data_IF_497186986716
#
_entry.id   IF_497186986716
#
_cell.length_a   1.000
_cell.length_b   1.000
_cell.length_c   1.000
_cell.angle_alpha   90.00
_cell.angle_beta   90.00
_cell.angle_gamma   90.00
#
_symmetry.space_group_name_H-M   'P 1'
#
loop_
_entity.id
_entity.type
_entity.pdbx_description
1 polymer ?
#
# COMPACT_ATOMS: atom_id res chain seq x y z
N UNK A 1 -2.03 5.03 11.91
CA UNK A 1 -3.34 4.04 11.36
C UNK A 1 -2.61 4.23 10.04
N UNK A 2 -2.15 2.86 10.10
CA UNK A 2 -1.62 2.23 9.02
C UNK A 2 -2.15 1.90 7.99
N UNK A 3 -2.04 3.11 6.74
CA UNK A 3 -2.57 3.87 5.36
C UNK A 3 -2.69 2.56 4.28
N UNK A 4 -3.61 1.28 4.93
CA UNK A 4 -3.55 -0.01 4.21
C UNK A 4 -5.26 -0.26 4.13
N UNK A 5 -5.63 -0.28 2.69
CA UNK A 5 -6.45 -0.88 1.96
C UNK A 5 -6.98 -2.71 2.20
N UNK A 6 -8.26 -2.68 2.35
CA UNK A 6 -8.63 -4.57 2.91
C UNK A 6 -9.79 -4.39 1.73
N UNK A 7 -9.83 -4.86 0.70
CA UNK A 7 -10.50 -6.00 -0.18
C UNK A 7 -11.04 -7.30 -0.20
N UNK A 8 -12.08 -6.83 -0.02
CA UNK A 8 -13.05 -8.38 -0.11
C UNK A 8 -13.78 -8.63 -1.04
N UNK A 9 -13.55 -9.40 -1.93
CA UNK A 9 -14.33 -9.83 -3.10
C UNK A 9 -15.67 -10.48 -3.11
N UNK A 10 -16.83 -10.11 -3.60
CA UNK A 10 -18.46 -10.06 -3.27
C UNK A 10 -18.28 -11.90 -3.19
N UNK A 11 -17.81 -12.83 -3.51
CA UNK A 11 -17.76 -14.19 -3.64
C UNK A 11 -16.91 -14.31 -2.55
N UNK A 12 -15.99 -13.58 -1.91
CA UNK A 12 -15.29 -13.83 -0.79
C UNK A 12 -16.33 -13.39 0.76
N UNK A 13 -16.76 -12.61 0.34
CA UNK A 13 -18.29 -12.15 1.16
C UNK A 13 -19.33 -13.21 1.49
N UNK A 14 -19.59 -13.45 0.09
CA UNK A 14 -20.86 -14.55 0.24
C UNK A 14 -20.10 -16.14 1.60
N UNK A 15 -18.80 -16.55 0.77
CA UNK A 15 -17.93 -17.94 1.77
C UNK A 15 -18.09 -17.12 3.06
N UNK A 16 -17.88 -16.18 3.47
CA UNK A 16 -17.76 -15.63 5.24
C UNK A 16 -19.22 -16.23 5.85
N UNK A 17 -20.14 -15.71 4.73
CA UNK A 17 -21.23 -15.70 5.44
C UNK A 17 -21.71 -17.33 5.51
N UNK A 18 -21.74 -17.93 4.08
CA UNK A 18 -21.49 -19.33 4.51
C UNK A 18 -21.09 -20.31 5.49
N UNK A 19 -19.80 -19.88 5.46
CA UNK A 19 -19.02 -20.41 6.71
C UNK A 19 -19.52 -19.77 8.26
N UNK A 20 -20.20 -18.71 8.37
CA UNK A 20 -20.75 -18.04 9.85
C UNK A 20 -22.05 -19.28 9.98
N UNK A 21 -22.84 -19.61 8.90
CA UNK A 21 -23.99 -20.34 9.00
C UNK A 21 -23.87 -22.15 9.43
N UNK A 22 -22.83 -22.46 8.84
CA UNK A 22 -22.44 -23.78 8.64
C UNK A 22 -21.74 -24.13 10.11
N UNK A 23 -21.10 -23.07 10.81
CA UNK A 23 -20.45 -23.16 12.08
C UNK A 23 -21.76 -22.89 13.07
N UNK A 24 -22.92 -22.90 12.61
CA UNK A 24 -24.02 -22.07 13.71
C UNK A 24 -23.85 -21.30 14.65
N UNK A 25 -22.89 -20.47 13.94
CA UNK A 25 -22.79 -19.02 14.78
C UNK A 25 -23.68 -17.99 14.52
N UNK A 26 -24.01 -18.01 13.25
CA UNK A 26 -25.02 -16.75 12.59
C UNK A 26 -23.91 -15.72 12.81
N UNK A 27 -24.60 -14.13 12.51
CA UNK A 27 -23.63 -12.99 12.44
C UNK A 27 -22.78 -12.96 13.71
N UNK A 28 -22.64 -13.64 14.81
CA UNK A 28 -21.67 -13.66 15.70
C UNK A 28 -19.88 -13.87 15.07
N UNK A 29 -20.34 -15.11 14.06
CA UNK A 29 -19.36 -15.63 13.69
C UNK A 29 -18.68 -15.24 12.49
N UNK A 30 -19.11 -14.04 12.09
CA UNK A 30 -18.51 -13.39 11.21
C UNK A 30 -17.12 -12.76 11.53
N UNK A 31 -17.49 -12.47 13.14
CA UNK A 31 -16.20 -11.22 13.41
C UNK A 31 -14.90 -12.15 13.99
N UNK A 32 -15.11 -13.62 13.93
CA UNK A 32 -14.32 -15.17 14.57
C UNK A 32 -13.85 -15.13 13.19
N UNK A 33 -14.22 -15.23 11.86
CA UNK A 33 -14.22 -15.90 11.27
C UNK A 33 -12.96 -14.26 10.26
N UNK A 34 -13.10 -13.06 10.14
CA UNK A 34 -12.51 -12.34 10.15
C UNK A 34 -11.40 -12.12 10.53
N UNK A 35 -10.92 -12.27 12.16
CA UNK A 35 -10.24 -12.17 13.08
C UNK A 35 -9.03 -13.57 12.69
N UNK A 36 -9.55 -14.70 11.71
CA UNK A 36 -8.38 -15.26 11.74
C UNK A 36 -7.97 -15.50 9.99
N UNK A 37 -8.89 -14.65 8.76
CA UNK A 37 -8.59 -14.07 7.87
C UNK A 37 -7.62 -13.10 7.91
N UNK A 38 -7.85 -12.08 9.00
CA UNK A 38 -6.77 -11.09 9.15
C UNK A 38 -5.61 -11.29 10.39
N UNK A 39 -5.65 -12.44 10.56
CA UNK A 39 -4.11 -12.62 11.53
C UNK A 39 -2.81 -12.04 11.35
N UNK A 40 -3.00 -12.61 9.85
CA UNK A 40 -1.44 -12.77 9.08
C UNK A 40 -1.19 -11.62 8.32
N UNK A 41 -2.65 -11.37 8.00
CA UNK A 41 -2.38 -9.62 7.21
C UNK A 41 -1.76 -8.73 8.57
N UNK A 42 -2.84 -8.62 9.61
CA UNK A 42 -2.16 -7.48 10.72
C UNK A 42 -0.93 -7.51 11.23
N UNK A 43 -0.27 -8.69 10.71
CA UNK A 43 1.47 -8.41 11.49
C UNK A 43 2.64 -8.51 9.84
N UNK A 44 1.88 -8.84 8.67
CA UNK A 44 2.46 -8.68 7.39
C UNK A 44 2.47 -6.99 7.41
N UNK A 45 1.53 -6.54 7.40
CA UNK A 45 1.42 -4.85 7.16
C UNK A 45 1.92 -4.19 7.57
N UNK A 46 1.95 -4.02 8.98
CA UNK A 46 2.83 -3.05 9.89
C UNK A 46 4.27 -2.80 9.58
N UNK A 47 5.28 -1.28 8.54
CA UNK A 47 6.10 -1.21 8.70
C UNK A 47 6.70 -2.11 7.55
N UNK A 48 5.90 -2.35 6.70
CA UNK A 48 5.90 -3.06 5.36
C UNK A 48 5.44 -1.60 4.02
N UNK A 49 5.90 -1.91 2.72
CA UNK A 49 5.25 -1.24 1.90
C UNK A 49 4.00 -1.74 1.15
N UNK A 50 3.39 -2.58 1.82
CA UNK A 50 2.39 -3.25 1.64
C UNK A 50 0.81 -2.05 1.61
N UNK A 51 0.54 -1.56 0.31
CA UNK A 51 -0.46 -0.88 0.26
C UNK A 51 -1.89 -0.99 0.53
N UNK A 52 -2.31 -2.97 -0.16
CA UNK A 52 -3.89 -3.47 0.09
C UNK A 52 -3.58 -4.61 0.33
N UNK A 53 -4.28 -5.42 0.83
CA UNK A 53 -4.67 -6.59 0.79
C UNK A 53 -6.12 -7.20 0.89
N UNK A 54 -5.98 -7.61 -0.05
CA UNK A 54 -7.15 -8.73 -1.44
C UNK A 54 -7.67 -10.03 -0.23
N UNK A 55 -8.60 -10.06 0.05
CA UNK A 55 -9.26 -11.45 0.22
C UNK A 55 -10.04 -12.17 -1.08
N UNK A 56 -10.08 -13.34 -1.24
CA UNK A 56 -11.05 -13.99 -2.49
C UNK A 56 -11.59 -15.07 -1.86
N UNK A 57 -12.34 -15.79 -2.16
CA UNK A 57 -12.86 -17.00 -1.98
C UNK A 57 -12.27 -18.49 -1.42
N UNK A 58 -11.35 -18.25 -2.28
CA UNK A 58 -10.19 -19.70 -2.09
C UNK A 58 -9.11 -18.94 -0.62
N UNK A 59 -8.74 -17.85 -0.57
CA UNK A 59 -8.16 -17.58 1.14
C UNK A 59 -9.48 -17.87 2.06
N UNK A 60 -10.71 -17.39 2.07
CA UNK A 60 -11.95 -17.62 3.19
C UNK A 60 -12.16 -19.40 3.37
N UNK A 61 -11.72 -19.92 1.99
CA UNK A 61 -11.55 -21.46 2.12
C UNK A 61 -10.56 -22.40 2.06
N UNK A 62 -9.34 -21.60 2.61
CA UNK A 62 -7.93 -22.10 3.39
C UNK A 62 -7.40 -22.50 2.21
N UNK A 63 -7.54 -22.31 0.75
CA UNK A 63 -6.97 -22.75 -0.19
C UNK A 63 -5.65 -22.33 -0.73
N UNK A 64 -5.65 -21.06 -0.67
CA UNK A 64 -4.70 -19.69 -0.81
C UNK A 64 -4.29 -18.58 0.33
N UNK A 65 -3.91 -18.04 0.04
CA UNK A 65 -3.05 -17.26 1.05
C UNK A 65 -4.02 -15.74 0.72
N UNK A 66 -3.50 -14.71 1.60
CA UNK A 66 -4.03 -13.36 0.88
C UNK A 66 -3.22 -12.76 0.22
N UNK A 67 -3.41 -12.04 -0.56
CA UNK A 67 -2.28 -11.45 -2.08
C UNK A 67 -2.59 -9.85 -1.14
N UNK A 68 -1.34 -9.59 -1.30
CA UNK A 68 -0.08 -8.23 -0.89
C UNK A 68 -0.28 -7.00 -2.32
N UNK A 69 -0.53 -6.16 -2.09
CA UNK A 69 -0.10 -5.19 -3.54
C UNK A 69 0.96 -4.30 -2.81
N UNK A 70 1.65 -3.96 -3.32
CA UNK A 70 2.67 -3.08 -2.97
C UNK A 70 3.01 -2.18 -3.63
N UNK A 71 3.63 -0.21 -3.03
CA UNK A 71 3.47 0.53 -3.15
C UNK A 71 4.75 0.14 -4.63
N UNK A 72 4.94 1.18 -6.42
CA UNK A 72 5.43 0.59 -7.05
C UNK A 72 6.78 1.71 -6.58
N UNK A 73 7.69 1.10 -7.05
CA UNK A 73 9.06 1.75 -5.98
C UNK A 73 9.47 3.51 -6.85
N UNK A 74 9.86 4.27 -5.51
CA UNK A 74 9.83 5.23 -6.10
C UNK A 74 11.64 5.53 -6.04
N UNK A 75 11.82 5.66 -7.94
CA UNK A 75 13.10 6.07 -7.83
C UNK A 75 13.42 7.39 -7.04
N UNK A 76 14.43 6.75 -6.81
CA UNK A 76 15.13 8.55 -5.92
C UNK A 76 15.44 9.69 -6.78
N UNK A 77 14.95 11.11 -7.11
CA UNK A 77 15.19 11.64 -7.40
C UNK A 77 16.66 12.17 -6.74
N UNK A 78 17.72 12.26 -7.26
CA UNK A 78 18.84 12.59 -6.88
C UNK A 78 19.18 13.93 -6.96
N UNK A 79 18.90 14.83 -5.66
CA UNK A 79 19.18 16.01 -5.98
C UNK A 79 20.56 16.62 -5.99
N UNK A 80 20.55 17.36 -7.66
CA UNK A 80 21.90 17.22 -7.89
C UNK A 80 21.93 18.68 -7.45
N UNK A 81 22.99 19.23 -6.26
CA UNK A 81 23.29 19.66 -5.65
C UNK A 81 24.45 20.87 -6.71
N UNK A 82 23.51 21.91 -7.94
CA UNK A 82 24.47 23.06 -8.24
C UNK A 82 24.90 23.95 -7.59
N UNK A 83 25.78 23.50 -7.00
CA UNK A 83 27.17 25.00 -6.66
C UNK A 83 27.13 25.25 -8.08
N UNK A 84 26.62 26.83 -8.20
CA UNK A 84 26.94 27.73 -9.09
C UNK A 84 27.66 28.58 -7.87
N UNK A 85 28.52 28.70 -8.05
CA UNK A 85 29.87 30.15 -7.76
C UNK A 85 29.02 31.67 -8.51
N UNK A 86 28.99 32.40 -7.85
CA UNK A 86 28.70 33.52 -8.54
C UNK A 86 29.98 34.17 -9.42
N UNK A 87 30.09 33.52 -10.83
CA UNK A 87 30.90 34.38 -11.40
C UNK A 87 30.00 35.54 -11.75
N UNK A 88 30.19 36.90 -11.05
CA UNK A 88 30.01 38.23 -11.32
C UNK A 88 30.86 39.06 -12.54
N UNK A 89 29.54 39.05 -13.26
CA UNK A 89 30.41 39.90 -14.82
C UNK A 89 29.22 40.41 -15.71
N UNK A 90 29.79 41.76 -15.38
CA UNK A 90 28.61 42.80 -16.15
C UNK A 90 29.01 42.97 -17.32
N UNK A 91 28.84 42.81 -18.51
CA UNK A 91 30.01 43.52 -19.70
C UNK A 91 29.28 44.98 -19.93
N UNK A 92 30.38 45.23 -20.56
CA UNK A 92 30.78 46.15 -21.54
C UNK A 92 30.40 47.32 -21.19
N UNK A 93 31.65 48.20 -21.72
CA UNK A 93 30.93 49.69 -22.91
C UNK A 93 32.25 50.28 -22.89
N UNK A 94 32.84 49.51 -24.69
CA UNK A 94 33.42 50.30 -25.10
C UNK A 94 32.96 52.30 -25.84
N UNK A 95 34.11 52.95 -25.19
CA UNK A 95 33.68 54.08 -25.73
C UNK A 95 34.97 54.66 -25.56
N UNK A 96 35.63 54.93 -27.07
CA UNK A 96 36.80 56.44 -27.10
C UNK A 96 36.59 57.27 -26.25
N UNK A 97 37.06 58.19 -25.99
CA UNK A 97 37.74 59.46 -26.17
C UNK A 97 39.27 59.69 -25.45
N UNK A 98 40.12 60.35 -26.44
CA UNK A 98 41.45 61.55 -26.13
C UNK A 98 41.29 62.14 -25.01
#
# INVERSE_FOLDING_TARGET
>A
MDKCELNVTPDALRAIARLALERKTGARGLRSIMEKLLLEPMFEVPHSDIMAVELNKDVVQGKSVPVYVKAPAKESEEEYDSGIEEESWPRQADAANN
#
